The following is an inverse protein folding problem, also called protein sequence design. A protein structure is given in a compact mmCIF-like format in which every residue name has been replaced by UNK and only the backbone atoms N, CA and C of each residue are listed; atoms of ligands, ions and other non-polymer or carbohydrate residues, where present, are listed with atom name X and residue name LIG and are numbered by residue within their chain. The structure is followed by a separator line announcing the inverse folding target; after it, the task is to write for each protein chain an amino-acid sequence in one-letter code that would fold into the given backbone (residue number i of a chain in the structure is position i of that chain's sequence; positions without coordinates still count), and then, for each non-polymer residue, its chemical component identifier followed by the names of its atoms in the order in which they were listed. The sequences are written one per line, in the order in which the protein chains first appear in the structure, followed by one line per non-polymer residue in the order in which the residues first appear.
data_IF_977287509531
#
_entry.id   IF_977287509531
#
_cell.length_a   1.000
_cell.length_b   1.000
_cell.length_c   1.000
_cell.angle_alpha   90.00
_cell.angle_beta   90.00
_cell.angle_gamma   90.00
#
_symmetry.space_group_name_H-M   'P 1'
#
loop_
_entity.id
_entity.type
_entity.pdbx_description
1 polymer ?
#
# COMPACT_ATOMS: atom_id res chain seq x y z
N UNK A 1 -8.57 -8.20 15.10
CA UNK A 1 -8.35 -8.85 13.49
C UNK A 1 -8.82 -9.87 13.54
N UNK A 2 -9.35 -10.66 12.20
CA UNK A 2 -10.17 -11.81 12.23
C UNK A 2 -9.15 -12.58 10.97
N UNK A 3 -8.41 -13.36 11.40
CA UNK A 3 -7.24 -14.03 10.37
C UNK A 3 -7.73 -15.06 9.77
N UNK A 4 -8.04 -15.71 8.52
CA UNK A 4 -8.24 -16.84 8.04
C UNK A 4 -9.13 -16.71 6.88
N UNK A 5 -9.84 -18.26 6.05
CA UNK A 5 -9.21 -18.02 4.48
C UNK A 5 -10.84 -18.09 4.04
N UNK A 6 -11.25 -17.04 4.14
CA UNK A 6 -12.89 -16.77 3.80
C UNK A 6 -12.64 -15.23 3.22
N UNK A 7 -13.67 -14.53 2.17
CA UNK A 7 -13.49 -13.32 1.91
C UNK A 7 -13.85 -12.42 3.47
N UNK A 8 -12.67 -11.58 3.93
CA UNK A 8 -12.03 -10.76 4.70
C UNK A 8 -12.08 -9.38 4.77
N UNK A 9 -13.11 -8.72 4.85
CA UNK A 9 -13.77 -7.44 5.39
C UNK A 9 -14.18 -6.71 3.88
N UNK A 10 -15.30 -6.24 3.97
CA UNK A 10 -15.91 -5.08 2.86
C UNK A 10 -15.26 -3.92 2.99
N UNK A 11 -14.59 -3.63 4.03
CA UNK A 11 -13.85 -2.09 4.71
C UNK A 11 -12.39 -2.06 4.39
N UNK A 12 -11.44 -0.94 4.06
CA UNK A 12 -10.52 -0.49 4.62
C UNK A 12 -10.42 -0.22 6.22
N UNK A 13 -9.62 -1.42 6.72
CA UNK A 13 -9.22 -1.05 8.11
C UNK A 13 -7.75 0.03 8.18
N UNK A 14 -8.40 1.18 9.19
CA UNK A 14 -6.78 1.92 9.45
C UNK A 14 -6.51 1.82 10.65
N UNK A 15 -5.34 0.72 11.01
CA UNK A 15 -5.10 0.73 12.22
C UNK A 15 -4.11 1.79 12.84
N UNK A 16 -3.97 2.31 13.89
CA UNK A 16 -3.43 3.70 14.06
C UNK A 16 -3.39 3.80 15.76
N UNK A 17 -2.63 4.75 16.25
CA UNK A 17 -2.72 4.69 17.82
C UNK A 17 -3.74 5.56 18.36
N UNK A 18 -3.92 4.30 19.40
CA UNK A 18 -5.48 5.06 20.14
C UNK A 18 -5.67 4.32 21.29
N UNK A 19 -6.49 4.50 22.26
CA UNK A 19 -7.42 4.10 23.18
C UNK A 19 -8.67 3.39 22.90
N UNK A 20 -9.43 3.84 21.84
CA UNK A 20 -10.76 3.71 21.65
C UNK A 20 -10.94 3.43 20.36
N UNK A 21 -11.52 1.93 20.00
CA UNK A 21 -12.00 1.33 19.02
C UNK A 21 -12.55 2.29 18.25
N UNK A 22 -12.98 2.64 17.01
CA UNK A 22 -14.10 3.25 16.29
C UNK A 22 -13.76 4.29 16.14
N UNK A 23 -13.04 5.23 17.15
CA UNK A 23 -13.42 6.70 17.06
C UNK A 23 -12.84 6.74 15.80
N UNK A 24 -12.79 7.85 15.04
CA UNK A 24 -12.83 8.34 13.93
C UNK A 24 -11.30 9.71 14.42
N UNK A 25 -10.19 9.39 14.08
CA UNK A 25 -9.49 10.64 14.89
C UNK A 25 -10.05 12.56 13.87
N UNK A 26 -10.19 13.31 15.12
CA UNK A 26 -10.63 14.09 14.72
C UNK A 26 -9.38 14.98 13.61
N UNK A 27 -8.25 14.71 13.75
CA UNK A 27 -7.11 15.29 13.20
C UNK A 27 -7.00 14.13 11.72
N UNK A 28 -8.12 13.73 10.82
CA UNK A 28 -7.79 13.14 9.84
C UNK A 28 -6.48 13.43 9.44
N UNK A 29 -5.28 13.13 8.47
CA UNK A 29 -4.17 13.60 8.15
C UNK A 29 -4.44 13.47 6.91
N UNK A 30 -5.36 13.14 5.86
CA UNK A 30 -6.49 13.37 4.68
C UNK A 30 -7.22 14.14 4.39
N UNK A 31 -6.81 15.07 3.38
CA UNK A 31 -7.09 16.13 3.02
C UNK A 31 -8.31 15.75 2.00
N UNK A 32 -10.01 16.20 2.08
CA UNK A 32 -10.68 15.64 1.34
C UNK A 32 -11.96 16.34 0.85
N UNK A 33 -12.88 16.88 -0.21
CA UNK A 33 -13.95 17.48 -0.11
C UNK A 33 -15.04 16.77 1.13
N UNK A 34 -15.83 17.41 1.69
CA UNK A 34 -16.32 16.68 2.17
C UNK A 34 -17.48 15.65 1.97
N UNK A 35 -17.98 15.66 0.39
CA UNK A 35 -18.82 14.53 0.04
C UNK A 35 -17.68 13.28 -0.25
N UNK A 36 -16.58 13.28 0.12
CA UNK A 36 -15.61 12.42 -0.55
C UNK A 36 -15.39 11.66 1.00
N UNK A 37 -14.92 12.55 1.57
CA UNK A 37 -14.77 12.29 3.04
C UNK A 37 -15.79 11.36 4.05
N UNK A 38 -17.17 11.88 3.73
CA UNK A 38 -18.41 11.58 4.04
C UNK A 38 -18.71 9.58 3.55
N UNK A 39 -18.58 9.67 2.02
CA UNK A 39 -18.48 8.48 1.52
C UNK A 39 -17.45 7.40 1.84
N UNK A 40 -16.31 7.55 1.72
CA UNK A 40 -14.66 7.66 2.13
C UNK A 40 -14.98 6.86 3.62
N UNK A 41 -15.51 7.79 4.52
CA UNK A 41 -15.28 7.45 6.08
C UNK A 41 -16.37 6.19 5.77
N UNK A 42 -17.35 5.86 5.19
CA UNK A 42 -18.61 4.83 5.62
C UNK A 42 -17.79 3.40 4.80
N UNK A 43 -16.65 3.43 4.35
CA UNK A 43 -16.32 2.21 3.73
C UNK A 43 -14.33 1.86 4.73
N UNK A 44 -14.45 2.73 5.74
CA UNK A 44 -13.56 2.59 6.64
C UNK A 44 -14.13 2.30 8.14
N UNK A 45 -12.74 1.22 8.22
CA UNK A 45 -13.25 0.43 10.06
C UNK A 45 -11.76 1.28 10.67
N UNK A 46 -12.06 1.80 11.68
CA UNK A 46 -11.21 2.29 12.47
C UNK A 46 -10.51 1.45 13.41
N UNK A 47 -9.47 1.07 14.28
CA UNK A 47 -8.77 0.29 14.52
C UNK A 47 -7.65 0.89 15.61
N UNK A 48 -8.05 1.03 16.93
CA UNK A 48 -6.96 1.88 17.82
C UNK A 48 -5.91 0.95 18.54
N UNK A 49 -5.09 1.00 18.39
CA UNK A 49 -3.96 0.23 19.23
C UNK A 49 -3.45 0.86 20.69
N UNK A 50 -3.05 0.61 20.81
CA UNK A 50 -2.19 1.15 21.91
C UNK A 50 -0.44 0.62 21.82
N UNK A 51 0.31 0.55 20.81
CA UNK A 51 1.31 0.03 20.58
C UNK A 51 2.24 1.26 20.07
N UNK A 52 3.67 1.54 21.05
CA UNK A 52 4.32 2.06 20.14
C UNK A 52 4.91 2.89 18.88
N UNK A 53 4.79 1.56 18.17
CA UNK A 53 4.82 1.35 16.58
C UNK A 53 3.97 2.32 16.16
N UNK A 54 2.70 2.35 16.60
CA UNK A 54 1.83 2.87 15.87
C UNK A 54 1.61 4.98 16.25
N UNK A 55 2.51 5.31 17.25
CA UNK A 55 2.67 6.55 17.76
C UNK A 55 3.51 7.37 16.04
N UNK A 56 4.39 6.25 15.15
CA UNK A 56 5.01 7.12 14.32
C UNK A 56 4.35 6.29 13.11
N UNK A 57 3.01 5.79 12.79
CA UNK A 57 2.59 4.84 12.01
C UNK A 57 1.39 4.65 11.84
N UNK A 58 0.88 4.83 10.66
CA UNK A 58 -0.97 4.56 10.55
C UNK A 58 -0.75 3.23 9.60
N UNK A 59 -1.27 1.79 9.86
CA UNK A 59 -1.12 1.08 8.21
C UNK A 59 -3.03 1.39 7.92
N UNK A 60 -2.95 1.22 6.85
CA UNK A 60 -4.18 1.04 6.12
C UNK A 60 -4.23 -0.21 5.05
N UNK A 61 -5.37 -1.31 6.14
CA UNK A 61 -5.54 -2.46 5.36
C UNK A 61 -6.46 -2.48 4.00
N UNK A 62 -6.21 -3.07 2.82
CA UNK A 62 -6.77 -2.90 1.78
C UNK A 62 -7.82 -4.60 1.61
N UNK A 63 -9.15 -4.45 1.48
CA UNK A 63 -9.66 -5.64 0.83
C UNK A 63 -9.39 -5.96 -0.12
N UNK A 64 -9.12 -7.33 -0.33
CA UNK A 64 -9.26 -8.08 -1.89
C UNK A 64 -10.04 -7.94 -2.53
N UNK A 65 -11.43 -7.33 -1.74
CA UNK A 65 -12.96 -7.42 -2.23
C UNK A 65 -13.59 -6.44 -3.04
N UNK A 66 -13.55 -6.13 -4.22
CA UNK A 66 -14.66 -4.85 -4.66
C UNK A 66 -13.61 -3.84 -5.40
N UNK A 67 -12.93 -4.70 -6.64
CA UNK A 67 -12.21 -3.36 -7.26
C UNK A 67 -13.26 -2.59 -8.06
N UNK A 68 -14.71 -2.08 -7.55
CA UNK A 68 -15.23 -0.92 -8.13
C UNK A 68 -14.85 0.32 -8.65
N UNK A 69 -15.55 1.08 -9.20
CA UNK A 69 -15.32 2.24 -9.79
C UNK A 69 -14.48 3.32 -8.32
N UNK A 70 -15.52 2.96 -7.41
CA UNK A 70 -15.24 3.47 -6.20
C UNK A 70 -13.99 3.22 -5.24
N UNK A 71 -14.00 2.07 -5.42
CA UNK A 71 -12.40 1.68 -4.71
C UNK A 71 -11.25 2.06 -5.63
N UNK A 72 -11.43 2.29 -6.66
CA UNK A 72 -10.14 2.66 -7.78
C UNK A 72 -9.51 4.29 -7.39
N UNK A 73 -11.06 4.92 -6.59
CA UNK A 73 -10.56 6.52 -6.73
C UNK A 73 -10.58 6.55 -5.05
N UNK A 74 -10.76 5.56 -4.14
CA UNK A 74 -10.31 5.49 -2.64
C UNK A 74 -8.64 4.70 -2.56
N UNK A 75 -8.40 3.74 -3.13
CA UNK A 75 -7.01 3.92 -3.73
C UNK A 75 -5.86 4.68 -4.27
N UNK A 76 -6.24 5.34 -5.11
CA UNK A 76 -5.81 6.72 -5.80
C UNK A 76 -5.09 7.87 -4.90
N UNK A 77 -6.74 8.22 -3.98
CA UNK A 77 -6.44 8.80 -2.72
C UNK A 77 -5.56 8.75 -1.84
N UNK A 78 -5.77 7.41 -1.42
CA UNK A 78 -5.18 6.68 -0.34
C UNK A 78 -3.11 7.31 -0.91
N UNK A 79 -3.16 6.71 -2.08
CA UNK A 79 -1.77 7.11 -2.47
C UNK A 79 -1.31 8.12 -2.58
N UNK A 80 -1.70 9.18 -2.66
CA UNK A 80 -2.02 10.74 -2.54
C UNK A 80 -1.26 10.99 -1.23
N UNK A 81 -1.53 10.19 -0.18
CA UNK A 81 -1.35 10.60 1.46
C UNK A 81 -1.10 9.98 1.79
N UNK A 82 -0.22 8.14 1.42
CA UNK A 82 0.63 7.33 2.27
C UNK A 82 1.71 8.08 1.66
N UNK A 83 3.07 7.67 2.23
CA UNK A 83 4.51 7.15 2.35
C UNK A 83 4.98 6.44 1.62
N UNK A 84 4.09 4.87 1.76
CA UNK A 84 4.32 3.59 1.18
C UNK A 84 3.34 2.99 0.59
N UNK A 85 3.66 2.17 0.10
CA UNK A 85 2.48 1.08 -0.96
C UNK A 85 3.38 -0.18 -0.68
N UNK A 86 2.72 -1.34 0.05
CA UNK A 86 2.92 -2.40 -0.14
C UNK A 86 2.16 -3.31 -0.78
N UNK A 87 2.91 -3.87 -1.84
CA UNK A 87 1.95 -5.03 -2.61
C UNK A 87 2.73 -6.28 -2.31
N UNK A 88 1.80 -7.12 -1.59
CA UNK A 88 2.19 -8.53 -1.50
C UNK A 88 1.95 -9.20 -2.58
N UNK A 89 2.93 -10.06 -2.68
CA UNK A 89 2.15 -11.60 -3.46
C UNK A 89 2.79 -12.61 -3.38
N UNK A 90 2.45 -13.94 -3.68
CA UNK A 90 2.14 -15.22 -3.00
C UNK A 90 3.10 -15.81 -3.92
N UNK A 91 4.37 -15.85 -3.42
CA UNK A 91 5.22 -16.41 -4.79
C UNK A 91 4.86 -17.93 -5.24
N UNK A 92 4.14 -18.63 -4.86
CA UNK A 92 3.63 -19.45 -5.36
C UNK A 92 2.75 -19.72 -6.37
N UNK A 93 1.79 -18.48 -6.20
CA UNK A 93 0.70 -18.52 -6.96
C UNK A 93 0.97 -16.40 -7.25
N UNK A 94 1.64 -16.58 -8.26
CA UNK A 94 2.08 -15.23 -8.58
C UNK A 94 1.25 -14.58 -9.76
N UNK A 95 -0.25 -14.97 -9.94
CA UNK A 95 -0.63 -13.97 -10.91
C UNK A 95 -1.56 -13.01 -10.33
N UNK A 96 -1.55 -12.13 -11.13
CA UNK A 96 -2.06 -10.72 -10.86
C UNK A 96 -3.52 -11.30 -11.54
N UNK A 97 -4.60 -11.13 -10.68
CA UNK A 97 -5.97 -10.92 -11.14
C UNK A 97 -6.46 -9.79 -11.85
N UNK A 98 -7.31 -9.71 -12.64
CA UNK A 98 -7.82 -8.01 -13.17
C UNK A 98 -7.91 -6.89 -12.30
N UNK A 99 -8.90 -7.68 -10.83
CA UNK A 99 -9.08 -6.69 -9.84
C UNK A 99 -7.85 -5.82 -9.43
N UNK A 100 -6.89 -6.71 -8.91
CA UNK A 100 -5.53 -6.25 -8.44
C UNK A 100 -4.93 -5.64 -9.43
N UNK A 101 -4.29 -5.38 -11.05
CA UNK A 101 -4.08 -5.28 -11.87
C UNK A 101 -4.62 -3.89 -11.96
N UNK A 102 -6.42 -3.50 -12.08
CA UNK A 102 -6.64 -1.89 -11.70
C UNK A 102 -6.38 -0.96 -10.65
N UNK A 103 -6.15 -2.12 -9.45
CA UNK A 103 -5.79 -1.33 -7.91
C UNK A 103 -4.44 -0.76 -8.26
N UNK A 104 -3.79 -1.63 -8.78
CA UNK A 104 -2.06 -1.04 -9.24
C UNK A 104 -2.39 0.33 -10.26
N UNK A 105 -3.00 0.02 -11.58
CA UNK A 105 -3.42 0.97 -12.54
C UNK A 105 -3.94 2.71 -11.53
N UNK A 106 -4.84 2.41 -10.63
CA UNK A 106 -5.29 3.34 -10.12
C UNK A 106 -4.15 4.17 -9.53
N UNK A 107 -3.17 3.40 -8.97
CA UNK A 107 -1.76 3.57 -7.91
C UNK A 107 -0.50 4.59 -8.82
N UNK A 108 -1.11 4.04 -9.79
CA UNK A 108 0.52 4.64 -11.15
C UNK A 108 1.16 5.32 -10.91
N UNK A 109 0.56 6.49 -10.67
CA UNK A 109 1.25 7.65 -10.19
C UNK A 109 2.48 8.15 -9.09
N UNK A 110 1.85 7.18 -8.82
CA UNK A 110 3.01 7.04 -6.98
C UNK A 110 3.99 5.57 -7.15
N UNK A 111 4.28 5.17 -8.51
CA UNK A 111 4.89 4.02 -8.64
C UNK A 111 6.64 3.86 -7.78
N UNK A 112 7.12 5.01 -7.58
CA UNK A 112 7.94 5.58 -6.62
C UNK A 112 7.58 5.34 -5.30
N UNK A 113 6.37 5.14 -4.58
CA UNK A 113 6.12 4.64 -2.95
C UNK A 113 6.00 3.02 -3.10
N UNK A 114 5.86 2.92 -4.41
CA UNK A 114 5.39 1.03 -4.17
C UNK A 114 6.28 -0.12 -3.69
N UNK A 115 6.75 -1.17 -2.62
CA UNK A 115 7.50 -2.17 -2.95
C UNK A 115 6.76 -2.97 -2.52
N UNK A 116 7.23 -4.33 -3.92
CA UNK A 116 7.03 -5.38 -3.93
C UNK A 116 7.29 -6.46 -2.57
N UNK A 117 6.74 -7.48 -2.06
CA UNK A 117 6.70 -7.85 -1.44
C UNK A 117 6.38 -9.81 -1.46
N UNK A 118 7.26 -10.54 -1.48
CA UNK A 118 6.93 -11.90 -1.93
C UNK A 118 7.32 -12.23 -0.44
N UNK A 119 6.08 -12.34 0.07
CA UNK A 119 5.46 -13.28 1.30
C UNK A 119 5.50 -14.92 0.92
N UNK A 120 5.45 -15.31 2.85
CA UNK A 120 6.25 -17.11 2.75
C UNK A 120 6.92 -18.01 1.57
N UNK A 121 8.28 -16.88 1.63
CA UNK A 121 9.27 -17.45 1.01
C UNK A 121 10.58 -18.62 1.57
N UNK A 122 10.20 -18.81 2.90
CA UNK A 122 10.78 -19.75 3.79
C UNK A 122 10.77 -21.08 3.44
N UNK A 123 10.27 -21.49 2.41
CA UNK A 123 9.74 -23.03 1.72
C UNK A 123 10.13 -23.18 0.46
N UNK A 124 10.50 -22.16 -0.13
CA UNK A 124 11.17 -21.99 -1.44
C UNK A 124 12.65 -22.23 -1.76
N UNK A 125 13.48 -23.08 -2.76
CA UNK A 125 14.30 -22.38 -3.44
C UNK A 125 14.99 -21.42 -3.62
N UNK A 126 16.08 -21.41 -4.03
CA UNK A 126 16.42 -20.40 -4.91
C UNK A 126 16.26 -20.11 -6.34
N UNK A 127 15.62 -21.11 -6.81
CA UNK A 127 15.57 -21.17 -8.35
C UNK A 127 13.85 -20.49 -8.30
N UNK A 128 13.02 -21.16 -7.59
CA UNK A 128 11.95 -21.15 -7.51
C UNK A 128 11.41 -19.85 -7.26
N UNK A 129 12.16 -18.84 -6.51
CA UNK A 129 12.13 -17.08 -6.35
C UNK A 129 12.28 -16.73 -7.13
N UNK A 130 13.39 -16.70 -8.12
CA UNK A 130 13.81 -16.31 -9.78
C UNK A 130 12.89 -16.31 -10.27
N UNK A 131 12.20 -17.70 -10.62
CA UNK A 131 11.29 -18.05 -11.66
C UNK A 131 9.80 -16.78 -10.33
N UNK A 132 10.02 -16.88 -9.83
CA UNK A 132 8.64 -16.28 -9.82
C UNK A 132 8.66 -14.45 -9.63
N UNK A 133 9.72 -14.42 -9.35
CA UNK A 133 10.32 -12.92 -9.50
C UNK A 133 10.21 -12.61 -11.26
N UNK A 134 11.08 -12.88 -11.80
CA UNK A 134 10.46 -13.51 -13.30
C UNK A 134 8.95 -12.74 -13.60
N UNK A 135 8.57 -13.77 -13.47
CA UNK A 135 6.87 -13.35 -13.60
C UNK A 135 6.13 -12.58 -13.30
N UNK A 136 6.57 -11.97 -11.91
CA UNK A 136 5.77 -10.48 -11.25
C UNK A 136 6.69 -9.60 -12.40
N UNK A 137 7.65 -9.55 -12.82
CA UNK A 137 8.01 -8.61 -13.57
C UNK A 137 7.86 -8.23 -14.77
N UNK A 138 7.62 -9.70 -15.63
CA UNK A 138 6.43 -8.97 -16.78
C UNK A 138 5.18 -8.88 -16.70
N UNK A 139 4.56 -9.22 -15.26
CA UNK A 139 3.54 -9.28 -15.08
C UNK A 139 3.45 -7.65 -14.82
N UNK A 140 4.02 -6.86 -14.09
CA UNK A 140 3.65 -5.22 -13.12
C UNK A 140 4.57 -4.74 -14.51
N UNK A 141 5.47 -5.17 -15.10
CA UNK A 141 6.12 -4.23 -16.08
C UNK A 141 4.75 -3.76 -17.51
N UNK A 142 3.88 -4.49 -17.58
CA UNK A 142 3.09 -4.06 -17.89
C UNK A 142 1.83 -3.00 -17.50
N UNK A 143 1.76 -2.65 -16.17
CA UNK A 143 0.96 -1.86 -15.58
C UNK A 143 1.74 -0.89 -15.34
N UNK A 144 2.79 -1.01 -14.48
CA UNK A 144 3.63 0.17 -14.07
C UNK A 144 4.70 0.54 -15.24
N UNK A 145 4.62 2.29 -15.21
CA UNK A 145 5.86 2.63 -16.38
C UNK A 145 6.98 2.76 -16.25
N UNK A 146 7.39 2.59 -15.04
CA UNK A 146 8.51 2.69 -14.69
C UNK A 146 10.23 1.44 -15.68
N UNK A 147 10.89 2.87 -16.20
CA UNK A 147 12.08 2.43 -16.51
C UNK A 147 13.15 1.40 -15.97
N UNK A 148 12.91 1.08 -15.01
CA UNK A 148 13.58 0.58 -13.56
C UNK A 148 12.53 -0.25 -13.29
N UNK A 149 13.15 -1.99 -13.13
CA UNK A 149 12.46 -3.01 -12.37
C UNK A 149 12.28 -2.94 -10.90
N UNK A 150 10.92 -2.88 -10.61
CA UNK A 150 10.50 -2.74 -8.65
C UNK A 150 11.40 -3.66 -8.20
N UNK A 151 12.25 -3.40 -6.83
CA UNK A 151 12.80 -3.78 -5.81
C UNK A 151 11.43 -4.75 -5.21
N UNK A 152 12.15 -6.25 -5.15
CA UNK A 152 11.58 -7.05 -4.76
C UNK A 152 12.14 -7.75 -3.02
N UNK A 153 10.89 -7.15 -1.82
CA UNK A 153 11.71 -7.70 -0.81
C UNK A 153 10.84 -9.80 -0.56
N UNK A 154 11.94 -10.47 -0.26
CA UNK A 154 11.53 -12.47 0.12
C UNK A 154 11.57 -11.76 1.62
N UNK A 155 10.69 -12.88 2.30
CA UNK A 155 10.79 -12.91 3.22
C UNK A 155 9.03 -14.02 3.90
N UNK A 156 9.27 -14.13 5.42
CA UNK A 156 7.81 -14.78 6.01
C UNK A 156 7.36 -14.05 7.36
N UNK A 157 6.49 -13.17 6.62
CA UNK A 157 5.99 -11.97 7.75
C UNK A 157 5.18 -12.59 8.59
N UNK A 158 5.64 -13.14 9.16
CA UNK A 158 4.48 -13.71 10.51
C UNK A 158 4.92 -13.68 11.95
N UNK A 159 4.36 -14.88 13.01
CA UNK A 159 4.71 -14.63 14.10
C UNK A 159 6.25 -15.59 14.43
N UNK A 160 7.15 -15.77 13.49
CA UNK A 160 7.92 -16.11 14.10
C UNK A 160 9.56 -14.83 13.73
N UNK A 161 10.35 -15.36 14.56
CA UNK A 161 12.05 -15.00 14.81
C UNK A 161 12.17 -13.88 12.90
N UNK A 162 12.19 -12.58 13.31
CA UNK A 162 12.77 -11.66 12.11
C UNK A 162 13.77 -12.75 11.51
N UNK A 163 13.66 -13.06 10.22
CA UNK A 163 14.68 -13.38 9.42
C UNK A 163 15.89 -12.37 8.95
N UNK A 164 16.97 -12.59 8.47
CA UNK A 164 17.56 -11.99 7.70
C UNK A 164 17.74 -11.15 6.47
N UNK A 165 16.53 -11.82 5.82
CA UNK A 165 16.07 -11.34 4.77
C UNK A 165 15.17 -10.65 4.62
N UNK A 166 14.59 -10.09 5.80
CA UNK A 166 13.17 -9.21 6.51
C UNK A 166 13.78 -7.90 6.63
N UNK A 167 15.08 -7.87 6.99
CA UNK A 167 16.05 -6.41 7.73
C UNK A 167 16.08 -5.62 6.20
N UNK A 168 16.23 -6.41 4.51
CA UNK A 168 16.27 -5.35 4.47
C UNK A 168 15.25 -4.22 3.95
N UNK A 169 13.77 -4.96 4.10
CA UNK A 169 12.48 -4.00 4.26
C UNK A 169 12.25 -3.42 5.09
N UNK A 170 12.79 -4.04 6.23
CA UNK A 170 12.59 -2.74 7.78
C UNK A 170 13.34 -1.80 7.68
N UNK A 171 14.91 -1.56 6.87
CA UNK A 171 15.94 -0.60 6.98
C UNK A 171 15.09 0.37 5.82
N UNK A 172 14.72 -0.20 4.83
CA UNK A 172 14.06 0.57 3.95
C UNK A 172 12.80 1.30 4.42
N UNK A 173 12.11 0.63 5.27
CA UNK A 173 10.90 1.44 5.95
C UNK A 173 11.20 2.42 6.90
N UNK A 174 12.46 2.12 7.75
CA UNK A 174 12.95 2.75 8.79
C UNK A 174 13.34 4.10 8.63
N UNK A 175 14.16 4.44 6.96
CA UNK A 175 14.77 5.29 6.22
C UNK A 175 13.80 5.79 5.65
N UNK A 176 12.22 5.57 5.33
CA UNK A 176 11.00 6.32 4.86
C UNK A 176 11.03 7.59 6.21
N UNK A 177 11.00 7.40 7.25
CA UNK A 177 11.16 8.51 8.41
C UNK A 177 11.97 9.49 8.33
N UNK A 178 13.30 9.19 7.78
CA UNK A 178 13.90 10.11 7.50
C UNK A 178 14.11 11.30 6.51
N UNK A 179 12.97 10.67 5.17
CA UNK A 179 13.09 11.41 4.46
C UNK A 179 11.31 11.83 3.69
N UNK A 180 10.81 12.08 4.89
CA UNK A 180 9.45 12.36 4.97
C UNK A 180 9.79 13.66 4.24
N UNK A 181 10.46 14.28 4.68
CA UNK A 181 10.24 16.31 4.50
C UNK A 181 10.55 16.29 2.71
N UNK A 182 11.48 14.97 2.04
CA UNK A 182 12.02 15.02 0.80
C UNK A 182 10.62 14.59 0.28
N UNK A 183 9.74 13.89 0.85
CA UNK A 183 8.70 13.11 -0.19
C UNK A 183 7.51 14.22 0.00
N UNK A 184 7.13 15.18 1.07
CA UNK A 184 6.35 15.64 1.55
C UNK A 184 6.59 17.00 -0.21
N UNK A 185 7.77 17.27 -0.22
CA UNK A 185 7.79 18.40 -1.56
C UNK A 185 7.94 17.61 -2.28
N UNK A 186 8.56 16.45 -2.58
CA UNK A 186 8.12 15.79 -4.24
C UNK A 186 6.33 15.73 -4.44
N UNK A 187 5.86 14.91 -3.31
CA UNK A 187 4.12 14.89 -3.83
C UNK A 187 3.67 16.89 -4.17
N UNK A 188 4.18 17.46 -3.28
CA UNK A 188 3.50 18.71 -3.28
C UNK A 188 4.01 19.42 -5.12
N UNK A 189 5.51 19.15 -5.29
CA UNK A 189 5.53 19.48 -6.78
C UNK A 189 4.15 18.35 -7.85
N UNK A 190 4.29 17.34 -7.91
CA UNK A 190 3.25 16.73 -8.52
C UNK A 190 1.93 17.35 -8.45
N UNK A 191 1.55 17.59 -6.92
CA UNK A 191 0.25 17.96 -7.53
C UNK A 191 0.13 19.70 -8.18
N UNK A 192 1.09 20.36 -8.17
CA UNK A 192 1.39 21.65 -8.75
C UNK A 192 1.64 21.82 -10.17
N UNK A 193 2.40 20.75 -10.68
CA UNK A 193 2.40 20.34 -12.05
C UNK A 193 0.69 19.68 -12.32
N UNK A 194 0.13 19.13 -12.27
CA UNK A 194 -1.38 18.24 -12.35
C UNK A 194 -2.22 19.51 -12.06
N UNK A 195 -2.11 20.33 -11.18
CA UNK A 195 -2.87 21.80 -11.37
C UNK A 195 -2.98 22.78 -12.27
N UNK A 196 -1.40 22.69 -13.02
CA UNK A 196 -0.84 23.70 -13.91
C UNK A 196 -1.92 22.97 -14.91
N UNK A 197 -1.48 21.52 -15.45
CA UNK A 197 -2.02 21.35 -16.25
C UNK A 197 -3.50 21.40 -16.73
N UNK A 198 -4.23 21.23 -15.24
CA UNK A 198 -5.93 21.53 -15.10
C UNK A 198 -6.21 22.60 -15.33
N UNK A 199 -5.91 23.39 -15.64
CA UNK A 199 -5.96 25.10 -15.49
C UNK A 199 -5.64 25.56 -17.21
N UNK A 200 -4.90 24.68 -17.64
CA UNK A 200 -3.87 24.93 -18.97
C UNK A 200 -5.34 24.10 -19.72
N UNK A 201 -6.08 23.47 -19.75
CA UNK A 201 -6.96 22.18 -20.24
C UNK A 201 -8.49 22.87 -20.35
N UNK A 202 -9.09 23.61 -19.47
CA UNK A 202 -9.83 24.29 -19.28
C UNK A 202 -10.08 25.86 -19.27
#
# INVERSE_FOLDING_TARGET
MRIGPGPKTDRFIIVTYGENDNAIPDNLPFGATEEFRTAFLSQCRWCCVNAPVLEKLTIVDTTEILSDDNFARVLEWFADQVDVILLFFDPENVLISRDFQRSIEAMNSHEDKMRIIFNKTETMGRGEVLNAYRQIQFSVSKVLSQHEPPEIYCGSFGDDEIKFDEKDLLLDLLSLHNNIRKRKINDLIKRAKSAKIHALNN
#
